data_IF_032308103943
#
_entry.id   IF_032308103943
#
_cell.length_a   1.000
_cell.length_b   1.000
_cell.length_c   1.000
_cell.angle_alpha   90.00
_cell.angle_beta   90.00
_cell.angle_gamma   90.00
#
_symmetry.space_group_name_H-M   'P 1'
#
loop_
_entity.id
_entity.type
_entity.pdbx_description
1 polymer ?
#
# COMPACT_ATOMS: atom_id res chain seq x y z
N UNK A 1 -12.15 10.17 -9.95
CA UNK A 1 -12.74 10.20 -7.99
C UNK A 1 -11.82 8.75 -7.97
N UNK A 2 -10.66 8.10 -7.29
CA UNK A 2 -11.05 6.52 -6.91
C UNK A 2 -10.64 6.57 -5.61
N UNK A 3 -11.36 5.60 -5.21
CA UNK A 3 -12.12 4.97 -3.52
C UNK A 3 -11.29 3.83 -3.24
N UNK A 4 -10.66 4.33 -2.25
CA UNK A 4 -9.53 3.28 -1.29
C UNK A 4 -10.18 2.79 0.28
N UNK A 5 -10.31 1.67 0.81
CA UNK A 5 -10.93 1.37 1.94
C UNK A 5 -9.30 1.49 2.91
N UNK A 6 -9.28 1.29 4.10
CA UNK A 6 -7.68 1.46 5.11
C UNK A 6 -9.09 -0.10 6.09
N UNK A 7 -8.32 -1.02 6.15
CA UNK A 7 -8.60 -2.26 7.15
C UNK A 7 -7.47 -1.97 8.01
N UNK A 8 -8.08 -1.72 9.45
CA UNK A 8 -7.09 -1.75 10.61
C UNK A 8 -6.98 -2.81 11.38
N UNK A 9 -5.83 -3.57 11.21
CA UNK A 9 -5.85 -4.78 12.29
C UNK A 9 -5.43 -4.35 13.64
N UNK A 10 -5.73 -4.21 14.56
CA UNK A 10 -5.45 -3.74 15.76
C UNK A 10 -4.55 -4.89 16.63
N UNK A 11 -5.01 -6.48 16.30
CA UNK A 11 -4.47 -7.31 16.94
C UNK A 11 -4.17 -8.35 15.91
N UNK A 12 -2.47 -8.90 16.38
CA UNK A 12 -2.06 -10.13 15.46
C UNK A 12 -1.91 -11.08 16.20
N UNK A 13 -2.36 -12.43 16.25
CA UNK A 13 -2.39 -13.36 16.84
C UNK A 13 -2.25 -14.75 15.93
N UNK A 14 -0.74 -14.77 15.33
CA UNK A 14 -0.17 -16.04 14.41
C UNK A 14 1.06 -17.22 15.29
N UNK A 15 0.82 -17.88 14.72
CA UNK A 15 2.05 -19.29 14.50
C UNK A 15 2.47 -19.15 13.76
N UNK A 16 4.13 -19.29 13.76
CA UNK A 16 4.73 -18.98 12.40
C UNK A 16 6.14 -20.03 12.45
N UNK A 17 5.78 -20.84 11.39
CA UNK A 17 6.79 -21.88 10.95
C UNK A 17 8.13 -21.48 10.50
N UNK A 18 9.24 -21.30 11.35
CA UNK A 18 10.37 -20.64 10.72
C UNK A 18 11.21 -21.98 10.44
N UNK A 19 12.53 -22.44 10.07
CA UNK A 19 13.12 -23.51 9.40
C UNK A 19 14.15 -23.56 10.94
N UNK A 20 14.10 -22.85 11.66
CA UNK A 20 15.03 -23.02 13.16
C UNK A 20 14.33 -23.74 14.07
N UNK A 21 13.23 -24.29 14.01
CA UNK A 21 12.79 -25.35 14.99
C UNK A 21 12.18 -24.28 16.29
N UNK A 22 10.68 -24.47 16.34
CA UNK A 22 9.89 -24.14 16.75
C UNK A 22 8.70 -23.25 16.26
N UNK A 23 7.90 -23.62 16.81
CA UNK A 23 6.25 -23.01 16.04
C UNK A 23 6.48 -21.78 17.08
N UNK A 24 6.66 -20.46 16.61
CA UNK A 24 6.97 -19.10 17.76
C UNK A 24 5.24 -18.75 17.37
N UNK A 25 4.79 -18.76 18.87
CA UNK A 25 3.37 -17.72 18.45
C UNK A 25 4.03 -16.38 18.76
N UNK A 26 3.74 -15.20 17.54
CA UNK A 26 3.96 -14.05 17.87
C UNK A 26 2.06 -13.42 18.16
N UNK A 27 1.91 -12.88 19.54
CA UNK A 27 0.81 -12.07 19.54
C UNK A 27 1.04 -10.58 20.33
N UNK A 28 0.12 -9.42 19.36
CA UNK A 28 0.59 -8.34 20.13
C UNK A 28 -0.58 -7.12 19.65
N UNK A 29 -0.74 -6.49 19.88
CA UNK A 29 -1.57 -4.94 19.70
C UNK A 29 -1.32 -4.04 19.70
N UNK A 30 -1.26 -2.99 18.88
CA UNK A 30 -1.13 -1.88 18.34
C UNK A 30 -1.79 -0.91 19.63
N UNK A 31 -1.09 0.01 19.80
CA UNK A 31 -1.35 0.99 21.16
C UNK A 31 -2.24 2.13 19.90
N UNK A 32 -3.21 2.54 20.71
CA UNK A 32 -4.25 3.70 20.32
C UNK A 32 -3.37 4.59 19.48
N UNK A 33 -2.00 4.76 20.01
CA UNK A 33 -0.98 6.16 19.61
C UNK A 33 -0.51 5.72 18.37
N UNK A 34 0.02 3.95 18.34
CA UNK A 34 0.47 4.09 16.95
C UNK A 34 -0.58 3.90 15.66
N UNK A 35 -2.12 3.40 16.41
CA UNK A 35 -2.99 3.11 14.98
C UNK A 35 -3.16 4.84 14.63
N UNK A 36 -3.02 5.76 16.06
CA UNK A 36 -3.44 7.13 15.12
C UNK A 36 -2.23 7.84 14.69
N UNK A 37 -0.99 7.52 14.60
CA UNK A 37 0.22 7.87 13.71
C UNK A 37 0.30 7.12 12.63
N UNK A 38 -0.26 6.23 12.44
CA UNK A 38 -0.47 5.56 11.25
C UNK A 38 -1.66 6.02 10.27
N UNK A 39 -3.15 6.25 10.88
CA UNK A 39 -3.99 6.75 10.07
C UNK A 39 -3.98 8.59 10.32
N UNK A 40 -3.48 9.21 11.01
CA UNK A 40 -2.72 10.77 10.65
C UNK A 40 -2.14 10.50 9.26
N UNK A 41 -1.22 10.15 9.30
CA UNK A 41 0.02 9.49 8.34
C UNK A 41 -1.22 9.25 6.69
N UNK A 42 -2.35 8.19 7.22
CA UNK A 42 -3.06 7.98 5.70
C UNK A 42 -4.09 8.83 5.39
N UNK A 43 -4.45 9.90 6.58
CA UNK A 43 -4.78 11.13 5.89
C UNK A 43 -3.77 12.22 4.75
N UNK A 44 -2.76 11.72 4.81
CA UNK A 44 -1.96 12.63 4.20
C UNK A 44 -1.65 12.50 2.66
N UNK A 45 -2.06 10.89 2.55
CA UNK A 45 -2.01 10.28 0.99
C UNK A 45 -3.13 10.89 0.06
N UNK A 46 -4.39 11.23 -0.05
CA UNK A 46 -5.27 11.97 -0.60
C UNK A 46 -4.80 13.09 -0.96
N UNK A 47 -4.17 14.02 -0.14
CA UNK A 47 -3.20 15.06 -0.32
C UNK A 47 -2.35 15.17 -1.52
N UNK A 48 -1.77 14.08 -1.18
CA UNK A 48 -0.15 13.80 -2.40
C UNK A 48 -1.05 13.42 -3.56
N UNK A 49 -1.67 12.18 -3.30
CA UNK A 49 -2.43 12.15 -5.23
C UNK A 49 -3.11 13.03 -5.40
N UNK A 50 -3.59 14.16 -5.36
CA UNK A 50 -3.78 15.64 -5.67
C UNK A 50 -3.09 16.15 -6.09
N UNK A 51 -2.14 16.86 -5.05
CA UNK A 51 -1.15 17.79 -5.50
C UNK A 51 -0.01 16.98 -6.54
N UNK A 52 0.63 15.74 -6.56
CA UNK A 52 1.27 15.01 -7.38
C UNK A 52 0.45 14.99 -9.09
N UNK A 53 -0.72 15.18 -8.98
CA UNK A 53 -1.73 14.79 -10.03
C UNK A 53 -1.55 16.07 -11.05
N UNK A 54 -1.64 17.34 -10.38
CA UNK A 54 -1.83 18.67 -10.65
C UNK A 54 -3.71 18.54 -10.29
N UNK A 55 -4.17 17.79 -9.73
CA UNK A 55 -5.97 17.64 -9.51
C UNK A 55 -6.38 16.49 -10.64
N UNK A 56 -5.12 16.09 -11.23
CA UNK A 56 -6.19 15.23 -12.26
C UNK A 56 -7.00 13.85 -11.50
N UNK A 57 -6.03 13.67 -10.27
CA UNK A 57 -7.06 12.05 -9.83
C UNK A 57 -7.56 12.81 -8.06
N UNK A 58 -8.01 12.30 -7.32
CA UNK A 58 -8.81 12.55 -5.88
C UNK A 58 -9.21 11.09 -5.47
N UNK A 59 -8.78 11.20 -4.13
CA UNK A 59 -8.91 9.81 -3.32
C UNK A 59 -10.10 10.12 -3.01
N UNK A 60 -11.19 9.25 -2.67
CA UNK A 60 -12.13 8.90 -1.44
C UNK A 60 -12.12 7.72 -0.76
N UNK A 61 -12.08 8.20 0.43
CA UNK A 61 -11.86 6.94 1.72
C UNK A 61 -12.44 6.63 2.56
N UNK A 62 -12.49 5.41 2.99
CA UNK A 62 -13.50 4.65 4.16
C UNK A 62 -11.70 4.42 5.59
N UNK A 63 -12.33 4.31 6.65
CA UNK A 63 -11.48 3.40 7.63
C UNK A 63 -12.54 2.42 8.48
N UNK A 64 -12.04 1.08 8.27
CA UNK A 64 -12.51 0.26 8.80
C UNK A 64 -12.05 -0.52 10.20
N UNK A 65 -12.13 -0.31 11.34
CA UNK A 65 -11.24 -0.83 12.44
C UNK A 65 -11.80 -2.61 12.59
N UNK A 66 -10.70 -3.09 12.57
CA UNK A 66 -11.01 -4.47 12.64
C UNK A 66 -11.24 -4.84 14.33
N UNK A 67 -12.24 -5.68 14.92
CA UNK A 67 -12.55 -6.41 16.39
C UNK A 67 -12.12 -7.79 16.41
N UNK A 68 -11.90 -8.60 15.26
CA UNK A 68 -11.14 -9.51 15.29
C UNK A 68 -9.73 -9.26 15.03
N UNK A 69 -8.66 -10.24 15.64
CA UNK A 69 -7.66 -10.23 15.29
C UNK A 69 -7.33 -11.04 14.11
N UNK A 70 -5.67 -10.59 13.70
CA UNK A 70 -5.66 -11.18 12.15
C UNK A 70 -4.85 -12.57 12.79
N UNK A 71 -5.11 -13.65 12.63
CA UNK A 71 -4.80 -15.38 12.68
C UNK A 71 -4.07 -15.99 12.42
N UNK A 72 -4.05 -15.39 10.81
CA UNK A 72 -2.82 -15.82 10.21
C UNK A 72 -1.85 -14.96 8.97
N UNK A 73 -0.72 -15.49 8.50
CA UNK A 73 0.03 -14.79 7.59
C UNK A 73 0.28 -15.70 6.05
N UNK A 74 0.44 -15.11 4.89
CA UNK A 74 0.78 -15.90 4.43
C UNK A 74 2.46 -15.72 3.59
N UNK A 75 3.25 -17.18 3.68
CA UNK A 75 4.74 -17.28 3.76
C UNK A 75 4.86 -16.91 2.20
N UNK A 76 5.93 -15.88 1.98
CA UNK A 76 5.89 -15.85 0.54
C UNK A 76 7.56 -16.33 -0.12
N UNK A 77 8.34 -16.39 1.61
CA UNK A 77 9.66 -16.73 1.32
C UNK A 77 10.04 -17.11 2.67
N UNK A 78 11.27 -18.36 2.85
CA UNK A 78 11.90 -19.13 4.20
C UNK A 78 11.39 -17.91 5.06
N UNK A 79 11.87 -16.76 5.50
CA UNK A 79 11.59 -15.55 6.43
C UNK A 79 10.65 -14.51 6.04
N UNK A 80 9.73 -14.30 5.04
CA UNK A 80 8.74 -13.49 4.62
C UNK A 80 7.44 -13.85 4.97
N UNK A 81 6.42 -13.06 5.77
CA UNK A 81 5.22 -13.28 6.32
C UNK A 81 4.43 -11.83 6.00
N UNK A 82 3.14 -11.91 5.25
CA UNK A 82 2.32 -10.80 5.34
C UNK A 82 1.13 -10.98 5.15
N UNK A 83 0.80 -10.10 5.74
CA UNK A 83 -0.88 -10.19 5.51
C UNK A 83 -1.90 -10.41 3.89
N UNK A 84 -2.00 -11.63 3.21
CA UNK A 84 -2.55 -11.73 1.72
C UNK A 84 -4.10 -11.61 2.14
N UNK A 85 -4.34 -11.41 1.03
CA UNK A 85 -5.89 -11.37 0.68
C UNK A 85 -6.42 -12.04 1.14
N UNK A 86 -5.77 -13.89 1.21
CA UNK A 86 -6.42 -14.74 1.85
C UNK A 86 -6.60 -14.82 3.12
N UNK A 87 -5.50 -14.00 3.76
CA UNK A 87 -5.84 -13.50 5.48
C UNK A 87 -6.38 -12.80 6.02
N UNK A 88 -6.99 -12.15 5.29
CA UNK A 88 -7.96 -10.83 5.14
C UNK A 88 -9.10 -11.33 4.55
N UNK A 89 -9.52 -12.26 4.14
CA UNK A 89 -10.36 -12.89 3.19
C UNK A 89 -11.65 -12.24 3.71
N UNK A 90 -12.14 -12.41 5.02
CA UNK A 90 -13.36 -12.35 5.64
C UNK A 90 -13.64 -10.47 5.32
N UNK A 91 -12.70 -10.17 5.72
CA UNK A 91 -13.08 -8.79 5.88
C UNK A 91 -12.86 -7.51 4.41
N UNK A 92 -11.96 -8.33 3.47
CA UNK A 92 -12.96 -8.13 2.23
C UNK A 92 -13.51 -8.41 1.52
N UNK A 93 -14.53 -9.43 1.77
CA UNK A 93 -15.79 -10.24 1.15
C UNK A 93 -16.65 -8.98 1.40
N UNK A 94 -16.61 -8.92 3.34
CA UNK A 94 -17.96 -7.81 4.01
C UNK A 94 -17.33 -6.72 3.53
N UNK A 95 -16.60 -5.91 3.43
CA UNK A 95 -15.88 -4.48 3.83
C UNK A 95 -15.99 -4.24 2.33
N UNK A 96 -15.03 -4.82 1.52
CA UNK A 96 -14.55 -4.48 0.03
C UNK A 96 -15.04 -5.67 -0.95
N UNK A 97 -16.24 -6.00 -1.16
CA UNK A 97 -16.97 -6.68 -2.20
C UNK A 97 -16.39 -5.87 -3.40
N UNK A 98 -16.65 -6.96 -4.58
CA UNK A 98 -15.95 -6.43 -5.86
C UNK A 98 -16.74 -5.16 -6.07
N UNK A 99 -16.00 -4.19 -6.72
CA UNK A 99 -16.51 -2.82 -7.46
C UNK A 99 -17.25 -1.54 -6.39
N UNK A 100 -17.01 -2.25 -5.36
CA UNK A 100 -16.66 -0.59 -4.21
C UNK A 100 -15.61 -0.40 -3.91
N UNK A 101 -14.53 -0.48 -4.34
CA UNK A 101 -12.98 0.31 -4.05
C UNK A 101 -12.48 -0.14 -4.81
N UNK A 102 -11.34 0.72 -5.36
CA UNK A 102 -10.57 0.33 -6.35
C UNK A 102 -8.96 0.06 -5.92
N UNK A 103 -8.79 0.49 -4.52
CA UNK A 103 -7.78 -0.05 -3.86
C UNK A 103 -8.23 -0.32 -2.07
N UNK A 104 -7.33 -1.40 -1.54
CA UNK A 104 -7.55 -1.70 -0.45
C UNK A 104 -6.03 -1.85 0.75
N UNK A 105 -6.36 -1.22 2.06
CA UNK A 105 -4.91 -1.14 2.34
C UNK A 105 -5.17 -1.85 3.72
N UNK A 106 -3.96 -2.46 3.99
CA UNK A 106 -3.93 -3.39 5.51
C UNK A 106 -3.39 -2.52 6.30
N UNK A 107 -3.32 -2.06 7.90
CA UNK A 107 -2.34 -1.78 8.70
C UNK A 107 -2.44 -2.77 9.95
N UNK A 108 -1.13 -3.34 10.03
CA UNK A 108 -0.89 -4.57 10.20
C UNK A 108 0.09 -4.92 11.55
N UNK A 109 0.15 -4.91 12.95
CA UNK A 109 0.89 -5.26 13.86
C UNK A 109 2.01 -6.19 13.45
N UNK A 110 3.01 -6.03 12.68
CA UNK A 110 4.15 -6.37 12.59
C UNK A 110 5.36 -6.19 13.51
N UNK A 111 5.35 -5.25 14.36
CA UNK A 111 6.97 -4.87 15.46
C UNK A 111 6.32 -4.76 16.44
N UNK A 112 6.54 -5.43 17.26
CA UNK A 112 6.59 -5.08 18.67
C UNK A 112 7.84 -4.27 19.73
N UNK A 113 7.60 -3.01 19.52
CA UNK A 113 8.52 -2.11 19.94
C UNK A 113 9.11 -2.32 21.35
N UNK A 114 8.48 -2.83 22.51
CA UNK A 114 8.60 -2.38 23.90
C UNK A 114 9.37 -3.78 24.10
N UNK A 115 9.23 -5.32 23.57
CA UNK A 115 10.48 -6.09 23.79
C UNK A 115 10.95 -6.49 22.59
N UNK A 116 11.12 -5.91 21.42
CA UNK A 116 11.95 -5.74 20.00
C UNK A 116 11.68 -7.28 19.86
N UNK A 117 10.53 -7.40 19.63
CA UNK A 117 10.07 -8.62 18.50
C UNK A 117 9.56 -8.25 17.33
N UNK A 118 9.05 -8.93 16.50
CA UNK A 118 8.58 -8.82 15.10
C UNK A 118 8.59 -9.60 14.37
N UNK A 119 7.50 -10.56 13.63
CA UNK A 119 7.22 -11.19 12.83
C UNK A 119 8.06 -11.21 10.99
N UNK A 120 9.04 -12.08 10.94
CA UNK A 120 9.62 -11.62 9.68
C UNK A 120 9.07 -11.65 8.64
N UNK A 121 9.99 -10.26 8.06
CA UNK A 121 9.29 -10.05 6.93
C UNK A 121 10.23 -8.63 6.16
N UNK A 122 10.04 -8.67 4.63
CA UNK A 122 10.79 -7.87 4.20
C UNK A 122 10.20 -6.20 4.23
N UNK A 123 10.40 -5.33 3.64
CA UNK A 123 9.89 -4.38 3.41
C UNK A 123 8.84 -3.57 4.25
N UNK A 124 8.44 -1.80 4.72
CA UNK A 124 7.59 -1.75 5.38
C UNK A 124 6.46 -2.09 4.90
N UNK A 125 5.95 -2.09 3.79
CA UNK A 125 5.02 -1.96 3.12
C UNK A 125 5.08 -3.56 1.76
N UNK A 126 4.15 -3.87 1.52
CA UNK A 126 3.93 -4.72 0.43
C UNK A 126 2.53 -4.69 -0.03
N UNK A 127 2.88 -4.22 -1.56
CA UNK A 127 1.41 -4.50 -2.53
C UNK A 127 1.35 -5.22 -3.73
N UNK A 128 -0.04 -4.98 -4.32
CA UNK A 128 0.10 -5.77 -5.66
C UNK A 128 -1.16 -5.28 -6.24
N UNK A 129 -1.02 -5.22 -7.70
CA UNK A 129 -2.08 -4.72 -8.49
C UNK A 129 -3.07 -5.45 -8.47
N UNK A 130 -4.26 -5.10 -8.84
CA UNK A 130 -5.96 -5.71 -8.73
C UNK A 130 -6.35 -6.89 -9.56
N UNK A 131 -6.71 -8.11 -8.35
CA UNK A 131 -6.89 -8.98 -8.88
C UNK A 131 -8.07 -9.82 -8.73
N UNK A 132 -8.92 -11.10 -8.84
CA UNK A 132 -9.45 -11.47 -8.44
C UNK A 132 -8.94 -11.81 -6.91
N UNK A 133 -7.58 -12.52 -6.39
CA UNK A 133 -7.64 -12.55 -5.07
C UNK A 133 -7.90 -11.23 -4.12
N UNK A 134 -8.08 -10.13 -4.80
CA UNK A 134 -8.21 -8.90 -4.08
C UNK A 134 -9.48 -8.36 -4.06
N UNK A 135 -10.69 -9.31 -4.72
CA UNK A 135 -11.68 -8.49 -4.84
C UNK A 135 -11.91 -7.69 -6.28
N UNK A 136 -10.74 -7.88 -7.00
CA UNK A 136 -10.52 -7.03 -8.42
C UNK A 136 -10.20 -5.51 -8.16
N UNK A 137 -9.63 -4.96 -6.37
CA UNK A 137 -9.16 -4.07 -5.94
C UNK A 137 -7.74 -4.20 -5.86
N UNK A 138 -6.89 -2.83 -6.12
CA UNK A 138 -5.26 -3.09 -5.59
C UNK A 138 -5.06 -3.25 -4.09
N UNK A 139 -4.24 -4.04 -3.85
CA UNK A 139 -3.80 -4.04 -2.12
C UNK A 139 -2.75 -3.93 -1.70
N UNK A 140 -2.48 -3.46 -0.47
CA UNK A 140 -1.36 -3.35 0.47
C UNK A 140 -1.46 -3.46 1.66
N UNK A 141 -0.61 -4.16 1.76
CA UNK A 141 -0.19 -4.44 3.23
C UNK A 141 1.04 -3.42 4.06
N UNK A 142 0.59 -2.74 4.92
CA UNK A 142 1.42 -1.41 5.75
C UNK A 142 1.77 -2.01 7.65
N UNK A 143 3.34 -2.54 7.49
CA UNK A 143 3.25 -2.79 9.04
C UNK A 143 3.38 -1.46 9.98
N UNK A 144 2.60 -1.86 11.02
CA UNK A 144 3.45 -0.59 12.06
C UNK A 144 4.71 -0.13 12.35
N UNK A 145 4.88 1.69 12.49
CA UNK A 145 6.27 1.41 12.62
C UNK A 145 6.40 2.15 13.81
N UNK A 146 7.25 3.21 14.58
CA UNK A 146 7.62 4.14 15.67
C UNK A 146 6.65 5.80 14.91
N UNK A 147 5.96 6.19 16.33
CA UNK A 147 5.88 7.85 15.68
C UNK A 147 6.51 8.26 14.43
N UNK A 148 7.79 8.49 15.28
CA UNK A 148 8.49 9.51 13.82
C UNK A 148 8.75 8.70 12.55
N UNK A 149 9.04 7.67 12.26
CA UNK A 149 9.10 7.03 11.00
C UNK A 149 7.57 7.28 10.06
N UNK A 150 6.29 7.73 10.53
CA UNK A 150 5.14 8.05 9.94
C UNK A 150 5.25 9.58 9.69
N UNK A 151 6.05 10.40 10.74
CA UNK A 151 6.51 12.00 10.36
C UNK A 151 7.80 12.30 9.40
N UNK A 152 8.50 11.52 9.49
CA UNK A 152 9.85 11.54 9.11
C UNK A 152 10.25 11.98 7.59
N UNK A 153 8.98 12.13 6.76
CA UNK A 153 9.01 12.56 5.17
C UNK A 153 7.58 12.98 5.21
N UNK A 154 6.94 13.26 3.86
CA UNK A 154 6.36 14.15 3.36
C UNK A 154 5.01 13.00 4.11
N UNK A 155 3.68 14.15 4.51
CA UNK A 155 3.03 13.08 4.84
C UNK A 155 1.83 11.98 4.03
N UNK A 156 2.08 11.02 4.41
CA UNK A 156 1.25 9.64 3.40
C UNK A 156 2.11 9.33 2.66
N UNK A 157 3.07 9.56 2.20
CA UNK A 157 4.47 8.94 1.18
C UNK A 157 4.26 7.72 0.97
N UNK A 158 4.84 6.90 2.68
CA UNK A 158 4.48 5.30 2.23
C UNK A 158 2.87 4.55 1.66
N UNK A 159 2.03 5.24 2.30
CA UNK A 159 0.74 4.96 1.30
C UNK A 159 0.70 5.20 0.07
N UNK A 160 1.32 6.53 -0.26
CA UNK A 160 1.28 6.59 -1.78
C UNK A 160 2.10 6.07 -2.59
N UNK A 161 2.98 5.42 -2.16
CA UNK A 161 4.37 4.61 -2.39
C UNK A 161 3.71 2.77 -2.44
N UNK A 162 3.10 2.63 -1.81
CA UNK A 162 2.64 1.03 -1.50
C UNK A 162 1.20 0.86 -2.80
N UNK A 163 0.84 2.23 -2.67
CA UNK A 163 -0.83 2.38 -3.88
C UNK A 163 0.00 2.33 -5.13
N UNK A 164 1.10 3.14 -5.42
CA UNK A 164 1.36 3.47 -6.99
C UNK A 164 2.28 2.43 -7.18
N UNK A 165 2.37 1.07 -6.61
CA UNK A 165 2.51 -0.34 -7.12
C UNK A 165 1.35 -0.85 -7.81
N UNK A 166 0.39 -0.71 -7.35
CA UNK A 166 -1.01 -1.15 -7.83
C UNK A 166 -1.59 -0.63 -8.67
N UNK A 167 -1.33 0.87 -9.18
CA UNK A 167 -1.69 2.22 -9.57
C UNK A 167 -0.99 1.45 -11.06
N UNK A 168 0.37 1.99 -10.67
CA UNK A 168 0.75 0.84 -11.96
C UNK A 168 1.11 0.15 -12.49
N UNK A 169 0.91 -0.90 -11.59
CA UNK A 169 0.07 -2.08 -12.66
C UNK A 169 -1.42 -2.04 -13.14
N UNK A 170 -2.24 -1.47 -12.79
CA UNK A 170 -3.56 -0.94 -13.24
C UNK A 170 -3.71 -0.05 -14.63
N UNK A 171 -2.24 0.61 -14.73
CA UNK A 171 -2.02 1.45 -15.98
C UNK A 171 -1.05 0.53 -16.95
N UNK A 172 -0.81 -0.10 -16.68
CA UNK A 172 0.45 -1.34 -17.48
C UNK A 172 -0.80 -1.91 -18.28
N UNK A 173 -1.30 -2.55 -17.53
CA UNK A 173 -2.53 -3.30 -18.11
C UNK A 173 -3.10 -2.95 -19.34
N UNK A 174 -3.10 -1.37 -19.58
CA UNK A 174 -4.18 -0.27 -20.10
C UNK A 174 -2.64 -0.11 -21.49
N UNK A 175 -2.30 -0.93 -21.43
CA UNK A 175 -1.02 0.01 -22.22
C UNK A 175 0.20 1.17 -21.92
N UNK A 176 -0.19 1.60 -21.01
CA UNK A 176 0.76 3.29 -20.62
C UNK A 176 2.31 1.83 -20.10
N UNK A 177 3.28 2.09 -20.36
CA UNK A 177 4.65 1.59 -20.11
C UNK A 177 5.33 2.56 -18.93
N UNK A 178 5.34 1.67 -17.78
CA UNK A 178 5.92 2.21 -16.42
C UNK A 178 7.44 2.24 -16.59
N UNK A 179 8.21 3.06 -15.85
CA UNK A 179 9.46 2.51 -15.91
C UNK A 179 10.20 1.54 -15.17
N UNK A 180 11.32 1.14 -15.02
CA UNK A 180 11.66 -0.03 -14.58
C UNK A 180 11.64 -0.07 -13.22
N UNK A 181 10.89 -1.04 -12.78
CA UNK A 181 10.56 -1.17 -11.13
C UNK A 181 9.77 -0.11 -10.76
N UNK A 182 8.81 0.55 -11.02
CA UNK A 182 7.59 1.21 -11.20
C UNK A 182 7.67 2.12 -9.71
N UNK A 183 6.92 2.09 -8.77
CA UNK A 183 7.01 3.04 -7.78
C UNK A 183 8.57 2.80 -6.81
N UNK A 184 9.68 1.48 -6.80
CA UNK A 184 10.71 1.85 -6.46
C UNK A 184 11.72 1.91 -7.15
N UNK A 185 11.36 2.85 -8.32
CA UNK A 185 12.16 2.86 -9.40
C UNK A 185 13.20 4.34 -9.67
N UNK A 186 13.18 5.04 -8.05
CA UNK A 186 13.30 6.21 -8.19
C UNK A 186 14.94 6.61 -8.36
N UNK A 187 15.55 5.61 -7.58
CA UNK A 187 16.95 5.65 -7.45
C UNK A 187 17.58 5.74 -9.03
N UNK A 188 17.45 4.51 -9.29
CA UNK A 188 17.86 3.93 -11.06
C UNK A 188 17.49 4.80 -11.64
N UNK A 189 16.33 5.75 -11.97
CA UNK A 189 16.15 6.94 -12.24
C UNK A 189 17.00 8.39 -11.93
N UNK A 190 18.00 8.32 -11.24
CA UNK A 190 18.49 9.30 -10.61
C UNK A 190 17.63 10.12 -9.70
N UNK A 191 16.57 10.24 -9.34
CA UNK A 191 16.12 10.86 -8.55
C UNK A 191 16.80 10.70 -7.17
N UNK A 192 16.77 12.11 -6.56
CA UNK A 192 17.75 12.05 -5.12
C UNK A 192 16.23 12.21 -4.03
N UNK A 193 16.29 11.42 -2.86
CA UNK A 193 14.90 11.18 -1.45
C UNK A 193 15.69 12.48 -0.79
N UNK A 194 14.47 12.80 -0.57
CA UNK A 194 14.62 14.22 -0.08
C UNK A 194 14.26 13.79 1.57
N UNK A 195 14.94 14.32 2.58
CA UNK A 195 14.63 14.08 3.83
C UNK A 195 13.66 14.78 4.20
N UNK A 196 12.57 15.29 4.13
CA UNK A 196 11.01 15.61 4.22
C UNK A 196 10.33 15.51 3.14
N UNK A 197 10.61 15.42 2.09
CA UNK A 197 9.69 15.09 1.11
C UNK A 197 9.77 13.33 0.62
N UNK A 198 10.87 12.77 1.30
CA UNK A 198 10.76 11.33 0.55
C UNK A 198 11.33 10.96 -0.59
N UNK A 199 10.39 10.63 -1.56
CA UNK A 199 10.48 10.13 -2.88
C UNK A 199 9.08 11.00 -3.86
N UNK A 200 8.76 11.59 -3.30
CA UNK A 200 7.51 13.11 -4.25
C UNK A 200 8.13 13.48 -5.32
N UNK A 201 9.48 13.69 -5.05
CA UNK A 201 9.63 14.26 -6.82
C UNK A 201 9.33 13.35 -8.03
N UNK A 202 10.09 11.95 -7.48
CA UNK A 202 10.11 10.97 -8.20
C UNK A 202 8.54 10.18 -8.42
N UNK A 203 7.43 10.42 -7.48
CA UNK A 203 6.34 10.11 -7.86
C UNK A 203 5.38 11.29 -8.69
N UNK A 204 5.66 12.53 -8.70
CA UNK A 204 4.97 13.70 -9.31
C UNK A 204 5.39 13.39 -10.44
N UNK A 205 6.44 12.58 -11.05
CA UNK A 205 6.85 12.17 -12.40
C UNK A 205 6.31 10.89 -12.65
N UNK A 206 6.37 10.13 -12.04
CA UNK A 206 5.48 8.61 -12.27
C UNK A 206 3.99 8.80 -12.64
N UNK A 207 3.47 9.51 -11.96
CA UNK A 207 2.30 10.37 -12.02
C UNK A 207 1.59 11.18 -13.11
N UNK A 208 2.65 11.58 -13.71
CA UNK A 208 2.47 12.22 -14.60
C UNK A 208 3.03 11.82 -16.23
N UNK A 209 3.70 10.65 -16.00
CA UNK A 209 4.60 10.28 -17.43
C UNK A 209 5.69 10.57 -17.76
N UNK A 210 6.17 11.04 -17.04
CA UNK A 210 7.32 12.16 -16.84
C UNK A 210 8.96 11.60 -16.48
N UNK A 211 9.00 10.26 -15.73
CA UNK A 211 10.34 9.42 -15.69
C UNK A 211 10.94 9.29 -16.89
N UNK A 212 12.27 10.04 -16.94
CA UNK A 212 13.04 9.54 -17.82
C UNK A 212 13.73 8.19 -17.69
N UNK A 213 13.66 7.38 -19.51
CA UNK A 213 14.04 6.15 -19.34
C UNK A 213 13.98 5.95 -20.89
N UNK A 214 15.12 5.39 -21.28
CA UNK A 214 16.30 5.24 -22.51
C UNK A 214 15.55 6.27 -23.59
N UNK A 215 15.58 7.57 -23.69
CA UNK A 215 15.18 8.62 -24.40
C UNK A 215 13.86 8.53 -24.34
N UNK A 216 12.99 8.07 -23.64
CA UNK A 216 11.26 8.27 -23.48
C UNK A 216 10.69 8.79 -22.34
N UNK A 217 9.72 9.26 -22.25
CA UNK A 217 8.98 10.15 -21.03
C UNK A 217 7.48 8.49 -20.50
N UNK A 218 7.96 8.06 -19.23
CA UNK A 218 7.31 6.68 -18.79
C UNK A 218 6.46 7.23 -17.31
N UNK A 219 5.66 6.14 -17.28
CA UNK A 219 4.59 6.76 -15.88
C UNK A 219 3.18 6.81 -16.92
N UNK A 220 2.28 7.37 -16.18
CA UNK A 220 0.78 7.95 -16.17
C UNK A 220 0.79 9.11 -16.50
N UNK A 221 0.09 9.31 -17.77
CA UNK A 221 0.01 10.54 -18.20
C UNK A 221 -1.25 11.14 -17.51
N UNK A 222 -1.26 12.13 -17.72
CA UNK A 222 -2.51 13.10 -16.56
C UNK A 222 -3.82 13.12 -17.03
N UNK A 223 -3.73 13.20 -18.70
CA UNK A 223 -5.31 12.90 -19.07
C UNK A 223 -6.15 11.73 -18.83
N UNK A 224 -4.68 10.84 -18.29
CA UNK A 224 -5.99 8.90 -18.60
C UNK A 224 -6.21 8.50 -16.82
N UNK A 225 -5.95 9.81 -16.09
CA UNK A 225 -6.20 9.87 -14.61
C UNK A 225 -7.76 10.09 -14.45
N UNK A 226 -8.45 10.99 -15.91
CA UNK A 226 -9.43 11.16 -15.91
C UNK A 226 -10.74 10.36 -16.18
N UNK A 227 -10.41 9.30 -17.08
CA UNK A 227 -10.89 8.49 -18.57
C UNK A 227 -10.87 6.93 -17.24
N UNK A 228 -9.70 6.86 -16.33
CA UNK A 228 -9.50 5.44 -15.25
C UNK A 228 -10.83 5.55 -14.23
N UNK A 229 -11.48 6.61 -13.58
CA UNK A 229 -12.68 7.02 -12.92
C UNK A 229 -14.33 6.46 -13.40
N UNK A 230 -14.36 6.25 -14.43
CA UNK A 230 -15.34 5.68 -15.14
C UNK A 230 -15.12 3.58 -15.31
N UNK A 231 -13.90 3.34 -15.16
CA UNK A 231 -13.86 1.86 -16.10
C UNK A 231 -13.44 0.84 -14.76
N UNK A 232 -13.11 1.28 -13.66
CA UNK A 232 -13.48 0.15 -12.91
C UNK A 232 -14.64 -0.90 -12.40
N UNK A 233 -15.33 -0.37 -12.86
CA UNK A 233 -17.05 -0.66 -12.97
C UNK A 233 -17.20 -1.50 -14.02
N UNK A 234 -16.07 -1.37 -15.24
CA UNK A 234 -16.74 -2.43 -16.30
C UNK A 234 -15.68 -3.55 -16.66
N UNK A 235 -14.81 -3.78 -16.03
CA UNK A 235 -13.93 -5.31 -16.31
C UNK A 235 -14.74 -6.21 -15.58
N UNK A 236 -15.42 -6.10 -15.03
CA UNK A 236 -16.36 -7.04 -14.53
C UNK A 236 -17.46 -7.87 -14.73
N UNK A 237 -16.98 -8.53 -16.31
CA UNK A 237 -17.77 -9.39 -17.41
C UNK A 237 -17.40 -10.49 -17.52
#
# INVERSE_FOLDING_TARGET
>A
MWKALLLIYQELDVRLATTELRERRFHHYLSADAIADAVDSFHGFPTLVRELTSGAATIEYELETMLQPLTSLTQRDENEFWPSPDDTRAELDQCAPTGRYDSVFVLWPKHNFQNKTSVPGGAWGLALGASHWSNNATYAAVANAPGPAWRNEAHGEVWLHEWLHGVCHHFAQRGFAMPQRDADGAEIHGYQRSPTAGWTDYYRDLMRGMVAENGRRLGIPLDVWAESSGSFRVAAR
#
